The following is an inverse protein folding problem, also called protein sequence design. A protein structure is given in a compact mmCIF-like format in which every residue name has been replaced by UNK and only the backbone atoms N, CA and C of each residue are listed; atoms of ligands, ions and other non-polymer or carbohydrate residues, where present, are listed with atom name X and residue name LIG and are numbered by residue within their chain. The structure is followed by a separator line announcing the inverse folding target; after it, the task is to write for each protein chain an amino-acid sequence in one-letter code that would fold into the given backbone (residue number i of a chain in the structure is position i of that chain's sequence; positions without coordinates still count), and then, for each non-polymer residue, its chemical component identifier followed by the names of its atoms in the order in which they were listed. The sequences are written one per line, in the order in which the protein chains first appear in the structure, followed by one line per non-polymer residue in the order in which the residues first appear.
data_IF_617096868420
#
_entry.id   IF_617096868420
#
_cell.length_a   1.000
_cell.length_b   1.000
_cell.length_c   1.000
_cell.angle_alpha   90.00
_cell.angle_beta   90.00
_cell.angle_gamma   90.00
#
_symmetry.space_group_name_H-M   'P 1'
#
loop_
_entity.id
_entity.type
_entity.pdbx_description
1 polymer ?
#
# COMPACT_ATOMS: atom_id res chain seq x y z
N UNK A 1 10.34 4.44 35.30
CA UNK A 1 10.83 3.68 33.95
C UNK A 1 11.86 3.34 33.65
N UNK A 2 11.65 2.10 33.78
CA UNK A 2 13.01 1.33 33.40
C UNK A 2 13.54 1.49 31.54
N UNK A 3 14.20 2.13 31.48
CA UNK A 3 15.30 2.16 30.24
C UNK A 3 16.17 0.76 30.26
N UNK A 4 15.48 -0.23 29.77
CA UNK A 4 16.06 -1.31 29.20
C UNK A 4 17.05 -0.69 28.35
N UNK A 5 18.86 -0.61 28.28
CA UNK A 5 19.27 0.06 27.49
C UNK A 5 19.88 -1.80 26.72
N UNK A 6 19.29 -2.02 25.62
CA UNK A 6 19.32 -2.88 24.97
C UNK A 6 20.84 -2.75 24.06
N UNK A 7 21.77 -3.23 24.61
CA UNK A 7 23.61 -2.77 24.75
C UNK A 7 23.70 -2.96 23.31
N UNK A 8 23.13 -3.16 22.27
CA UNK A 8 23.53 -3.33 20.81
C UNK A 8 22.02 -2.57 19.86
N UNK A 9 21.45 -2.04 20.42
CA UNK A 9 20.34 -1.42 19.17
C UNK A 9 21.01 -0.19 18.85
N UNK A 10 21.70 0.09 17.72
CA UNK A 10 21.74 1.26 17.07
C UNK A 10 20.70 1.77 16.43
N UNK A 11 20.23 3.35 16.20
CA UNK A 11 19.34 3.43 15.04
C UNK A 11 20.10 4.31 13.99
N UNK A 12 19.08 4.06 13.04
CA UNK A 12 19.50 5.07 11.57
C UNK A 12 18.43 5.49 11.11
N UNK A 13 18.81 6.49 10.37
CA UNK A 13 17.67 7.45 9.91
C UNK A 13 18.26 7.04 7.95
N UNK A 14 17.22 6.29 7.41
CA UNK A 14 17.11 6.19 6.12
C UNK A 14 16.25 7.69 5.21
N UNK A 15 17.10 7.90 4.51
CA UNK A 15 16.58 9.07 3.42
C UNK A 15 16.89 8.06 2.15
N UNK A 16 14.87 8.47 1.57
CA UNK A 16 15.04 7.96 0.16
C UNK A 16 14.64 8.51 -0.92
N UNK A 17 14.96 8.36 -2.18
CA UNK A 17 15.06 9.54 -3.23
C UNK A 17 13.26 9.66 -3.26
N UNK A 18 12.43 8.39 -3.25
CA UNK A 18 10.72 8.89 -2.97
C UNK A 18 10.35 7.40 -2.18
N UNK A 19 8.94 7.84 -2.02
CA UNK A 19 8.13 6.91 -0.88
C UNK A 19 8.35 5.48 -1.39
N UNK A 20 7.93 5.25 -2.79
CA UNK A 20 7.78 4.35 -3.51
C UNK A 20 9.54 3.35 -3.62
N UNK A 21 10.40 3.84 -3.25
CA UNK A 21 11.98 3.12 -3.03
C UNK A 21 12.04 2.61 -1.51
N UNK A 22 11.63 3.85 -1.05
CA UNK A 22 11.20 3.26 1.10
C UNK A 22 10.84 1.70 1.31
N UNK A 23 9.76 1.70 0.46
CA UNK A 23 8.90 0.47 0.15
C UNK A 23 9.86 -0.36 -0.50
N UNK A 24 10.17 -0.49 -1.75
CA UNK A 24 10.83 -1.33 -2.52
C UNK A 24 11.98 -1.82 -1.50
N UNK A 25 13.01 -1.09 -1.10
CA UNK A 25 13.59 -1.09 -0.28
C UNK A 25 13.45 -2.14 1.30
N UNK A 26 12.21 -1.48 2.08
CA UNK A 26 12.06 -2.30 3.37
C UNK A 26 11.51 -3.97 3.14
N UNK A 27 10.70 -3.96 1.45
CA UNK A 27 10.25 -5.23 1.30
C UNK A 27 11.44 -5.94 0.90
N UNK A 28 12.48 -5.29 0.15
CA UNK A 28 13.71 -6.46 -0.33
C UNK A 28 14.24 -6.55 1.17
N UNK A 29 14.36 -5.81 2.23
CA UNK A 29 14.79 -6.58 3.44
C UNK A 29 14.70 -7.13 4.78
N UNK A 30 13.11 -6.79 4.52
CA UNK A 30 11.72 -7.77 5.36
C UNK A 30 11.62 -8.77 5.37
N UNK A 31 11.92 -9.45 3.48
CA UNK A 31 11.77 -10.44 3.39
C UNK A 31 12.76 -11.73 2.87
N UNK A 32 14.39 -10.64 3.36
CA UNK A 32 15.50 -11.36 3.71
C UNK A 32 15.99 -11.62 4.58
N UNK A 33 16.61 -13.05 4.49
CA UNK A 33 17.15 -13.92 6.03
C UNK A 33 17.44 -12.64 7.17
N UNK A 34 17.89 -11.57 7.05
CA UNK A 34 18.58 -10.45 8.20
C UNK A 34 17.23 -9.83 8.40
N UNK A 35 16.03 -9.71 8.30
CA UNK A 35 14.76 -8.92 8.87
C UNK A 35 14.95 -8.92 10.32
N UNK A 36 15.17 -10.39 10.68
CA UNK A 36 15.07 -10.73 12.08
C UNK A 36 15.90 -9.74 13.13
N UNK A 37 16.96 -9.07 12.35
CA UNK A 37 17.92 -7.85 13.39
C UNK A 37 17.64 -6.53 12.77
N UNK A 38 16.25 -6.40 12.08
CA UNK A 38 16.22 -4.86 11.86
C UNK A 38 14.94 -4.76 12.22
N UNK A 39 14.31 -3.35 12.57
CA UNK A 39 12.99 -3.29 12.94
C UNK A 39 13.02 -2.12 12.27
N UNK A 40 11.55 -1.74 11.07
CA UNK A 40 11.22 -0.72 10.86
C UNK A 40 10.69 -0.05 11.92
N UNK A 41 10.81 1.17 12.29
CA UNK A 41 10.33 1.98 13.50
C UNK A 41 9.29 3.36 12.71
N UNK A 42 9.22 3.65 12.00
CA UNK A 42 8.77 4.43 11.21
C UNK A 42 9.16 4.61 9.58
N UNK A 43 8.57 4.78 8.42
CA UNK A 43 9.25 4.82 6.87
C UNK A 43 10.83 5.33 6.75
N UNK A 44 11.59 6.05 7.96
CA UNK A 44 12.75 6.52 7.57
C UNK A 44 13.33 6.65 8.94
N UNK A 45 12.75 5.41 9.73
CA UNK A 45 13.35 5.51 11.12
C UNK A 45 13.52 3.85 11.65
N UNK A 46 14.89 3.65 11.45
CA UNK A 46 15.05 2.06 11.73
C UNK A 46 15.74 1.86 13.00
N UNK A 47 15.47 0.70 14.14
CA UNK A 47 16.63 -0.05 14.50
C UNK A 47 16.78 -1.38 13.68
N UNK A 48 18.53 -1.58 14.62
CA UNK A 48 19.10 -2.75 14.58
C UNK A 48 20.15 -3.21 15.58
N UNK A 49 20.00 -4.28 15.33
CA UNK A 49 21.10 -5.01 16.44
C UNK A 49 22.67 -4.61 15.31
N UNK A 50 23.30 -4.06 15.82
CA UNK A 50 25.28 -3.90 15.11
C UNK A 50 25.81 -4.47 15.51
N UNK A 51 25.86 -5.62 16.22
CA UNK A 51 26.74 -7.05 16.48
C UNK A 51 26.68 -8.24 14.85
N UNK A 52 24.88 -8.05 14.86
CA UNK A 52 24.47 -9.12 14.30
C UNK A 52 24.65 -8.54 12.55
N UNK A 53 23.98 -7.36 12.78
CA UNK A 53 23.90 -6.65 11.47
C UNK A 53 23.60 -5.15 11.03
N UNK A 54 25.13 -4.90 11.02
CA UNK A 54 25.62 -3.49 11.21
C UNK A 54 24.82 -2.36 9.93
N UNK A 55 23.49 -1.98 9.27
CA UNK A 55 22.98 -1.53 8.72
C UNK A 55 23.62 -0.05 8.23
N UNK A 56 24.57 0.37 9.25
CA UNK A 56 25.30 1.77 8.54
C UNK A 56 26.41 1.16 7.69
N UNK A 57 26.57 -0.23 7.84
CA UNK A 57 27.51 -0.54 6.31
C UNK A 57 27.09 -1.06 5.38
N UNK A 58 25.43 -1.05 5.39
CA UNK A 58 24.64 -1.94 4.15
C UNK A 58 25.36 -2.18 3.00
N UNK A 59 25.83 -1.15 2.13
CA UNK A 59 26.55 -0.67 0.93
C UNK A 59 28.03 -1.38 0.77
N UNK A 60 28.50 -2.04 2.12
CA UNK A 60 30.18 -2.86 1.89
C UNK A 60 29.79 -3.91 2.60
N UNK A 61 28.10 -4.61 3.08
CA UNK A 61 28.09 -5.74 3.70
C UNK A 61 27.96 -6.32 2.43
N UNK A 62 28.77 -7.71 2.48
CA UNK A 62 28.43 -8.83 1.38
C UNK A 62 27.55 -9.68 0.97
N UNK A 63 26.76 -9.45 2.34
CA UNK A 63 25.79 -10.18 2.55
C UNK A 63 24.29 -9.94 1.85
N UNK A 64 24.40 -8.43 2.06
CA UNK A 64 23.47 -7.46 1.20
C UNK A 64 23.46 -6.82 0.15
N UNK A 65 24.70 -7.57 -0.90
CA UNK A 65 25.26 -6.88 -1.88
C UNK A 65 24.49 -6.94 -3.01
N UNK A 66 23.33 -7.88 -3.02
CA UNK A 66 22.19 -8.41 -4.19
C UNK A 66 20.95 -6.85 -3.84
N UNK A 67 20.85 -6.78 -2.54
CA UNK A 67 20.22 -5.52 -2.61
C UNK A 67 20.23 -4.14 -2.46
N UNK A 68 21.61 -4.24 -1.79
CA UNK A 68 22.13 -2.89 -2.01
C UNK A 68 22.75 -1.95 -3.47
N UNK A 69 23.22 -3.24 -3.99
CA UNK A 69 23.35 -2.93 -5.76
C UNK A 69 21.92 -2.75 -6.32
N UNK A 70 20.87 -3.04 -5.83
CA UNK A 70 19.25 -2.07 -6.52
C UNK A 70 19.48 -1.24 -6.12
N UNK A 71 19.44 -0.37 -4.57
CA UNK A 71 18.96 0.44 -3.79
C UNK A 71 20.54 2.02 -3.98
N UNK A 72 21.20 1.75 -4.25
CA UNK A 72 22.73 2.58 -4.81
C UNK A 72 23.02 3.50 -5.43
N UNK A 73 22.90 5.18 -4.57
CA UNK A 73 21.98 6.26 -5.45
C UNK A 73 20.62 6.39 -5.49
N UNK A 74 19.92 5.84 -4.88
CA UNK A 74 17.96 6.15 -4.45
C UNK A 74 18.12 6.31 -3.19
N UNK A 75 19.03 5.36 -1.92
CA UNK A 75 19.04 5.85 -0.81
C UNK A 75 20.39 6.25 0.14
N UNK A 76 20.35 6.64 0.87
CA UNK A 76 21.42 6.88 1.94
C UNK A 76 20.83 6.62 3.61
N UNK A 77 21.83 6.35 4.26
CA UNK A 77 21.88 6.18 6.02
C UNK A 77 22.41 7.16 6.62
N UNK A 78 22.31 7.71 7.76
CA UNK A 78 22.92 8.20 8.78
C UNK A 78 22.74 7.95 9.92
N UNK A 79 23.84 6.89 10.50
CA UNK A 79 23.61 6.67 11.81
C UNK A 79 23.46 7.73 13.37
N UNK A 80 22.55 7.18 13.63
CA UNK A 80 22.26 8.82 14.96
C UNK A 80 23.28 8.29 16.08
N UNK A 81 23.68 8.58 16.57
CA UNK A 81 24.02 8.59 17.90
C UNK A 81 23.52 8.83 19.16
N UNK A 82 23.67 8.13 20.02
CA UNK A 82 22.75 7.95 21.06
C UNK A 82 22.87 8.86 22.04
N UNK A 83 23.63 10.23 21.53
CA UNK A 83 24.52 10.95 22.45
C UNK A 83 23.73 12.86 21.97
N UNK A 84 23.32 13.04 20.50
CA UNK A 84 23.45 14.48 20.09
C UNK A 84 22.34 14.62 19.84
N UNK A 85 21.45 15.57 20.53
CA UNK A 85 20.60 16.06 19.55
C UNK A 85 19.43 16.02 18.84
N UNK A 86 18.44 14.94 18.76
CA UNK A 86 17.76 14.40 18.28
C UNK A 86 16.76 15.73 17.09
N UNK A 87 17.34 15.73 15.63
CA UNK A 87 16.95 17.06 14.86
C UNK A 87 15.56 15.83 15.21
N UNK A 88 14.27 16.31 15.59
CA UNK A 88 12.83 15.98 15.13
C UNK A 88 12.29 15.81 14.36
N UNK A 89 12.44 14.99 13.42
CA UNK A 89 11.91 14.30 11.77
C UNK A 89 10.43 14.83 11.98
N UNK A 90 9.79 15.92 11.96
CA UNK A 90 8.49 15.91 11.56
C UNK A 90 7.82 14.48 11.35
N UNK A 91 6.41 14.16 12.14
CA UNK A 91 5.64 12.53 11.77
C UNK A 91 5.56 13.19 9.81
N UNK A 92 6.18 12.32 8.98
CA UNK A 92 5.90 12.19 7.84
C UNK A 92 4.62 11.32 7.88
N UNK A 93 3.79 11.69 7.52
CA UNK A 93 2.06 11.46 6.95
C UNK A 93 2.89 10.18 5.61
N UNK A 94 3.81 9.16 6.09
CA UNK A 94 3.98 8.17 4.84
C UNK A 94 3.41 7.10 5.13
N UNK A 95 1.89 6.79 4.84
CA UNK A 95 1.37 5.55 5.29
C UNK A 95 1.86 4.48 4.48
N UNK A 96 2.17 3.05 5.08
CA UNK A 96 2.58 1.96 4.50
C UNK A 96 1.64 1.60 3.67
N UNK A 97 1.33 0.93 2.22
CA UNK A 97 0.86 0.61 1.55
C UNK A 97 0.62 -1.08 2.21
N UNK A 98 -0.27 -1.65 2.57
CA UNK A 98 -0.57 -2.89 2.76
C UNK A 98 -1.38 -3.91 2.38
N UNK A 99 -0.96 -4.67 1.76
CA UNK A 99 -1.78 -6.13 1.22
C UNK A 99 -3.02 -6.41 1.92
N UNK A 100 -4.33 -6.46 1.82
CA UNK A 100 -5.28 -6.68 2.68
C UNK A 100 -5.85 -5.40 2.91
N UNK A 101 -5.34 -4.17 3.10
CA UNK A 101 -6.00 -2.91 3.40
C UNK A 101 -7.04 -2.03 2.43
N UNK A 102 -8.06 -1.99 3.39
CA UNK A 102 -8.80 -0.45 2.52
C UNK A 102 -8.50 0.56 2.23
N UNK A 103 -8.55 1.18 0.94
CA UNK A 103 -7.89 2.32 0.40
C UNK A 103 -8.91 3.02 -0.33
N UNK A 104 -9.21 4.61 -0.08
CA UNK A 104 -9.82 5.33 -1.22
C UNK A 104 -8.87 5.51 -2.28
N UNK A 105 -8.89 5.39 -3.83
CA UNK A 105 -8.56 5.62 -4.99
C UNK A 105 -8.92 6.52 -5.39
N UNK A 106 -8.15 8.04 -5.67
CA UNK A 106 -7.90 9.28 -5.91
C UNK A 106 -7.29 9.88 -7.00
N UNK A 107 -7.83 11.13 -7.50
CA UNK A 107 -6.58 11.74 -8.72
C UNK A 107 -5.74 12.53 -7.89
N UNK A 108 -4.57 12.08 -8.25
CA UNK A 108 -2.70 12.67 -7.88
C UNK A 108 -3.07 13.78 -8.27
N UNK A 109 -3.61 14.68 -9.31
CA UNK A 109 -3.77 16.15 -9.70
C UNK A 109 -4.65 16.54 -8.98
N UNK A 110 -5.81 16.20 -8.76
CA UNK A 110 -7.15 16.84 -8.57
C UNK A 110 -7.62 15.72 -7.52
N UNK A 111 -7.66 16.08 -5.88
CA UNK A 111 -7.95 15.33 -4.76
C UNK A 111 -9.08 15.14 -4.43
N UNK A 112 -9.78 16.03 -4.85
CA UNK A 112 -11.65 15.91 -4.94
C UNK A 112 -11.93 14.73 -5.59
N UNK A 113 -11.59 14.34 -6.99
CA UNK A 113 -11.95 13.50 -7.50
C UNK A 113 -11.73 11.65 -7.17
N UNK A 114 -12.52 11.23 -6.38
CA UNK A 114 -11.98 9.25 -5.91
C UNK A 114 -12.61 8.13 -6.87
N UNK A 115 -12.48 7.45 -7.47
CA UNK A 115 -13.06 6.49 -7.77
C UNK A 115 -13.99 5.85 -7.09
N UNK A 116 -14.94 5.82 -7.64
CA UNK A 116 -16.57 5.47 -7.00
C UNK A 116 -17.12 4.42 -8.21
N UNK A 117 -17.28 3.31 -7.25
CA UNK A 117 -18.72 2.13 -7.67
C UNK A 117 -19.90 2.33 -8.00
N UNK A 118 -19.98 2.77 -9.34
CA UNK A 118 -21.91 2.70 -9.74
C UNK A 118 -22.44 1.66 -9.70
N UNK A 119 -23.35 1.17 -8.37
CA UNK A 119 -24.26 -0.19 -8.43
C UNK A 119 -24.77 -0.26 -9.44
N UNK A 120 -25.28 0.46 -9.97
CA UNK A 120 -26.96 1.02 -10.91
C UNK A 120 -26.22 0.74 -12.55
N UNK A 121 -25.33 1.42 -12.87
CA UNK A 121 -24.68 0.86 -14.26
C UNK A 121 -23.64 0.00 -13.82
N UNK A 122 -23.07 -0.66 -12.81
CA UNK A 122 -22.17 -1.71 -12.76
C UNK A 122 -20.76 -1.71 -13.06
N UNK A 123 -20.46 0.06 -13.18
CA UNK A 123 -19.16 1.08 -13.18
C UNK A 123 -18.17 1.31 -12.24
N UNK A 124 -16.58 1.56 -12.49
CA UNK A 124 -16.07 2.51 -11.53
C UNK A 124 -16.53 3.76 -12.29
N UNK A 125 -16.36 5.01 -11.57
CA UNK A 125 -16.31 6.73 -12.22
C UNK A 125 -15.58 7.17 -10.90
N UNK A 126 -15.48 8.48 -11.90
CA UNK A 126 -14.26 9.53 -11.41
C UNK A 126 -15.43 10.17 -10.19
N UNK A 127 -16.03 10.62 -9.04
CA UNK A 127 -16.56 11.44 -8.29
C UNK A 127 -15.91 12.37 -7.57
N UNK A 128 -16.46 13.34 -7.20
CA UNK A 128 -16.34 14.46 -6.53
C UNK A 128 -17.21 14.10 -5.14
N UNK A 129 -18.09 13.76 -5.18
CA UNK A 129 -19.35 13.28 -3.78
C UNK A 129 -19.28 12.02 -3.39
N UNK A 130 -18.90 11.29 -4.07
CA UNK A 130 -18.91 10.16 -3.66
C UNK A 130 -17.43 9.05 -3.81
N UNK A 131 -17.08 7.98 -2.94
CA UNK A 131 -16.19 6.92 -3.20
C UNK A 131 -16.44 5.88 -2.64
N UNK A 132 -15.73 5.28 -3.16
CA UNK A 132 -15.66 4.03 -2.57
C UNK A 132 -14.11 3.02 -2.21
N UNK A 133 -13.99 2.45 -1.25
CA UNK A 133 -13.22 1.43 -0.29
C UNK A 133 -13.16 0.43 -1.23
N UNK A 134 -11.23 0.24 -1.49
CA UNK A 134 -11.39 -0.96 -2.33
C UNK A 134 -10.51 -1.42 -1.29
N UNK A 135 -10.77 -2.97 -1.36
CA UNK A 135 -9.75 -3.60 -0.79
C UNK A 135 -8.50 -3.94 -1.83
N UNK A 136 -7.38 -4.06 -1.70
CA UNK A 136 -5.81 -3.81 -2.45
C UNK A 136 -5.38 -5.43 -2.00
N UNK A 137 -5.35 -6.53 -2.71
CA UNK A 137 -4.35 -6.97 -2.09
C UNK A 137 -3.71 -7.84 -2.80
N UNK A 138 -2.05 -8.36 -2.98
CA UNK A 138 -1.25 -8.98 -3.72
C UNK A 138 -2.30 -10.41 -4.21
N UNK A 139 -1.83 -10.40 -5.56
CA UNK A 139 -2.15 -11.94 -5.81
C UNK A 139 -1.54 -13.33 -4.64
N UNK A 140 -2.16 -14.00 -5.12
CA UNK A 140 -1.48 -15.99 -4.16
C UNK A 140 -0.30 -15.69 -4.17
N UNK A 141 0.46 -15.92 -2.45
CA UNK A 141 1.87 -16.02 -2.66
C UNK A 141 2.55 -15.25 -1.62
N UNK A 142 1.73 -13.72 -1.10
CA UNK A 142 2.16 -13.25 -0.26
C UNK A 142 0.89 -12.85 1.17
N UNK A 143 1.42 -12.83 2.25
CA UNK A 143 0.57 -12.90 3.46
C UNK A 143 -0.79 -11.32 3.20
N UNK A 144 -1.15 -11.28 4.17
CA UNK A 144 -1.73 -10.04 4.05
C UNK A 144 -0.97 -9.37 5.53
N UNK A 145 -0.96 -8.03 5.41
CA UNK A 145 0.01 -6.82 6.14
C UNK A 145 1.13 -6.69 5.09
N UNK A 146 1.66 -7.36 4.15
CA UNK A 146 2.65 -7.06 3.53
C UNK A 146 3.15 -5.96 2.72
N UNK A 147 4.06 -5.25 2.54
CA UNK A 147 3.66 -3.82 2.10
C UNK A 147 3.58 -3.80 0.44
N UNK A 148 2.98 -3.21 -0.04
CA UNK A 148 2.73 -3.07 -1.53
C UNK A 148 3.72 -2.60 -1.78
N UNK A 149 4.00 -2.91 -3.79
CA UNK A 149 5.25 -2.63 -3.96
C UNK A 149 5.09 -2.31 -5.34
N UNK A 150 5.76 -1.34 -6.48
CA UNK A 150 5.30 -0.88 -7.45
C UNK A 150 5.01 -2.24 -8.52
N UNK A 151 5.87 -3.29 -8.51
CA UNK A 151 5.60 -4.13 -9.39
C UNK A 151 5.06 -5.41 -8.86
N UNK A 152 4.16 -5.38 -8.05
CA UNK A 152 3.15 -6.26 -7.54
C UNK A 152 1.62 -6.51 -8.34
N UNK A 153 1.62 -7.56 -8.43
CA UNK A 153 0.33 -8.06 -8.85
C UNK A 153 -0.74 -8.07 -8.06
N UNK A 154 -1.73 -6.82 -8.21
CA UNK A 154 -3.03 -6.57 -7.01
C UNK A 154 -4.19 -7.04 -8.08
N UNK A 155 -5.22 -6.96 -6.80
CA UNK A 155 -6.86 -7.87 -6.88
C UNK A 155 -7.30 -6.46 -6.00
N UNK A 156 -8.08 -5.60 -6.73
CA UNK A 156 -9.02 -4.68 -6.15
C UNK A 156 -10.59 -5.33 -5.90
N UNK A 157 -10.63 -5.17 -4.42
CA UNK A 157 -12.20 -5.79 -4.10
C UNK A 157 -13.29 -4.81 -3.73
N UNK A 158 -14.46 -4.60 -4.24
CA UNK A 158 -15.51 -3.59 -3.30
C UNK A 158 -15.95 -4.07 -2.39
N UNK A 159 -15.71 -5.44 -2.19
CA UNK A 159 -16.60 -6.13 -1.51
C UNK A 159 -15.74 -7.68 -0.80
N UNK A 160 -15.97 -8.44 0.08
CA UNK A 160 -15.12 -9.74 -0.04
C UNK A 160 -15.59 -10.59 -1.18
N UNK A 161 -16.02 -10.78 -2.10
CA UNK A 161 -16.42 -11.00 -3.47
C UNK A 161 -16.20 -10.39 -4.64
N UNK A 162 -16.80 -9.64 -4.73
CA UNK A 162 -16.82 -8.34 -5.78
C UNK A 162 -15.75 -7.74 -5.95
N UNK A 163 -15.09 -8.30 -6.98
CA UNK A 163 -13.45 -7.94 -7.56
C UNK A 163 -13.90 -6.80 -8.67
N UNK A 164 -13.19 -5.96 -8.84
CA UNK A 164 -12.72 -4.98 -10.14
C UNK A 164 -12.23 -5.82 -11.38
N UNK A 165 -12.98 -5.85 -12.53
CA UNK A 165 -12.41 -6.47 -13.95
C UNK A 165 -12.63 -5.51 -14.60
N UNK A 166 -12.04 -5.84 -16.17
CA UNK A 166 -11.71 -5.44 -17.14
C UNK A 166 -12.50 -5.57 -18.40
N UNK A 167 -13.47 -4.85 -18.79
CA UNK A 167 -14.23 -5.95 -20.36
C UNK A 167 -13.22 -5.14 -21.67
N UNK A 168 -13.45 -6.01 -22.63
CA UNK A 168 -12.94 -5.87 -23.77
C UNK A 168 -12.83 -4.36 -24.35
N UNK A 169 -14.17 -3.56 -23.87
CA UNK A 169 -13.80 -2.22 -24.22
C UNK A 169 -12.78 -1.23 -23.49
N UNK A 170 -12.31 -2.19 -21.87
CA UNK A 170 -11.43 -0.89 -21.03
C UNK A 170 -11.98 -0.88 -20.68
N UNK A 171 -13.52 -0.68 -20.07
CA UNK A 171 -14.30 -0.32 -18.95
C UNK A 171 -13.75 -1.18 -17.72
N UNK A 172 -13.95 -0.41 -16.40
CA UNK A 172 -14.04 -1.37 -15.08
C UNK A 172 -15.28 -1.18 -14.81
N UNK A 173 -15.43 -2.51 -14.10
CA UNK A 173 -16.54 -2.97 -14.09
C UNK A 173 -16.08 -4.00 -12.96
N UNK A 174 -17.46 -4.56 -11.84
CA UNK A 174 -17.58 -5.19 -10.59
C UNK A 174 -18.45 -6.43 -11.26
N UNK A 175 -17.07 -7.20 -10.49
CA UNK A 175 -18.08 -9.35 -10.83
C UNK A 175 -17.90 -10.00 -9.76
N UNK A 176 -18.99 -11.15 -9.53
CA UNK A 176 -18.13 -12.13 -8.76
C UNK A 176 -17.14 -13.15 -8.54
N UNK A 177 -16.15 -13.08 -7.97
CA UNK A 177 -15.55 -14.47 -8.26
C UNK A 177 -14.07 -13.86 -9.34
N UNK A 178 -13.76 -14.28 -10.30
CA UNK A 178 -12.47 -14.45 -11.08
C UNK A 178 -11.69 -12.66 -11.08
N UNK A 179 -11.32 -12.70 -10.59
CA UNK A 179 -10.40 -11.50 -10.51
C UNK A 179 -9.17 -11.46 -11.73
N UNK A 180 -9.44 -9.90 -12.20
CA UNK A 180 -8.09 -9.34 -13.01
C UNK A 180 -6.96 -8.94 -11.84
N UNK A 181 -6.08 -9.23 -12.21
CA UNK A 181 -4.92 -8.35 -12.16
C UNK A 181 -3.89 -7.36 -12.68
N UNK A 182 -4.28 -6.39 -11.72
CA UNK A 182 -3.16 -5.31 -12.03
C UNK A 182 -2.13 -4.95 -11.70
N UNK A 183 -0.86 -4.36 -11.62
CA UNK A 183 0.19 -3.51 -11.70
C UNK A 183 0.11 -2.35 -10.64
N UNK A 184 0.23 -2.55 -9.26
CA UNK A 184 -0.22 -1.64 -8.39
C UNK A 184 0.67 0.15 -8.84
N UNK A 185 1.98 -0.40 -9.48
CA UNK A 185 2.64 0.68 -10.11
C UNK A 185 1.28 1.58 -11.19
N UNK A 186 0.51 0.70 -11.67
CA UNK A 186 -0.30 1.65 -12.69
C UNK A 186 -1.18 2.62 -12.04
N UNK A 187 -1.71 2.43 -11.06
CA UNK A 187 -2.40 3.46 -10.45
C UNK A 187 -1.85 4.67 -10.38
N UNK A 188 -0.34 4.55 -10.40
CA UNK A 188 0.34 6.16 -10.55
C UNK A 188 0.96 6.64 -11.26
N UNK A 189 1.31 5.38 -12.36
CA UNK A 189 1.88 6.37 -13.54
C UNK A 189 1.04 5.36 -14.38
N UNK A 190 0.48 4.59 -14.83
CA UNK A 190 0.31 3.49 -15.80
C UNK A 190 -1.29 3.92 -16.43
N UNK A 191 -1.98 2.78 -16.91
CA UNK A 191 -2.99 2.31 -18.08
C UNK A 191 -4.62 2.97 -17.30
N UNK A 192 -4.31 3.66 -16.68
CA UNK A 192 -6.03 4.32 -15.91
C UNK A 192 -6.23 5.33 -17.11
N UNK A 193 -7.51 5.84 -17.49
CA UNK A 193 -7.74 6.99 -17.85
C UNK A 193 -9.13 7.12 -17.75
N UNK A 194 -9.82 8.46 -17.62
CA UNK A 194 -10.75 8.60 -17.36
C UNK A 194 -11.88 9.52 -19.17
N UNK A 195 -12.54 8.59 -18.96
CA UNK A 195 -13.65 9.01 -20.12
C UNK A 195 -14.63 10.36 -20.03
N UNK A 196 -15.12 10.68 -21.23
CA UNK A 196 -15.89 12.36 -21.17
C UNK A 196 -17.25 12.06 -19.79
N UNK A 197 -17.91 10.79 -20.12
CA UNK A 197 -18.99 10.48 -18.42
C UNK A 197 -18.31 10.12 -17.25
N UNK A 198 -16.92 10.50 -17.50
CA UNK A 198 -16.25 10.29 -15.64
C UNK A 198 -16.00 8.98 -15.30
N UNK A 199 -15.89 7.76 -16.45
CA UNK A 199 -16.18 6.26 -15.99
C UNK A 199 -14.71 6.33 -16.41
N UNK A 200 -14.18 5.50 -15.21
CA UNK A 200 -12.74 5.23 -15.48
C UNK A 200 -12.24 3.83 -16.05
N UNK A 201 -11.54 3.43 -16.64
CA UNK A 201 -11.41 2.94 -17.98
C UNK A 201 -9.42 2.64 -17.84
N UNK A 202 -9.18 1.13 -18.11
CA UNK A 202 -7.70 0.67 -18.17
C UNK A 202 -7.61 0.58 -19.77
N UNK A 203 -6.42 0.86 -20.25
CA UNK A 203 -6.13 1.13 -21.57
C UNK A 203 -4.86 0.26 -21.93
N UNK A 204 -5.36 -0.98 -22.23
CA UNK A 204 -4.03 -1.73 -22.64
C UNK A 204 -3.10 -1.09 -23.89
N UNK A 205 -3.44 -0.54 -24.65
CA UNK A 205 -3.59 -0.06 -26.05
C UNK A 205 -2.60 0.87 -26.65
N UNK A 206 -1.42 1.30 -26.86
CA UNK A 206 -1.11 2.40 -26.95
C UNK A 206 -1.35 3.42 -27.69
N UNK A 207 -2.55 2.87 -28.96
CA UNK A 207 -3.04 4.11 -29.77
C UNK A 207 -4.35 4.54 -29.18
N UNK A 208 -4.65 4.70 -27.28
CA UNK A 208 -5.76 5.41 -27.57
C UNK A 208 -5.49 7.09 -27.13
N UNK A 209 -6.30 7.60 -27.95
CA UNK A 209 -6.59 8.87 -27.88
C UNK A 209 -6.93 9.69 -26.00
N UNK A 210 -6.94 8.63 -25.15
CA UNK A 210 -7.46 8.88 -24.14
C UNK A 210 -6.13 9.46 -23.20
N UNK A 211 -6.71 10.56 -22.32
CA UNK A 211 -5.47 11.13 -21.69
C UNK A 211 -5.41 10.40 -20.41
N UNK A 212 -4.72 9.87 -19.98
CA UNK A 212 -4.17 8.72 -18.46
C UNK A 212 -3.79 9.92 -17.39
N UNK A 213 -4.16 8.90 -16.67
CA UNK A 213 -4.57 9.85 -15.21
C UNK A 213 -3.31 9.07 -14.11
N UNK A 214 -2.88 10.08 -12.99
CA UNK A 214 -2.06 9.47 -12.38
C UNK A 214 -3.05 9.42 -10.66
N UNK A 215 -3.43 8.41 -10.13
CA UNK A 215 -4.34 7.82 -9.09
C UNK A 215 -3.22 7.68 -8.23
N UNK A 216 -3.54 8.13 -6.76
CA UNK A 216 -2.84 7.47 -5.34
C UNK A 216 -3.71 6.86 -4.88
N UNK A 217 -3.20 6.17 -3.51
CA UNK A 217 -3.82 5.64 -2.89
C UNK A 217 -3.99 6.13 -1.59
N UNK A 218 -4.94 6.41 -0.78
CA UNK A 218 -4.94 6.87 0.96
C UNK A 218 -5.76 5.90 1.11
N UNK A 219 -5.36 5.97 3.02
CA UNK A 219 -5.99 4.93 3.79
C UNK A 219 -7.64 5.69 3.55
N UNK A 220 -8.40 4.70 3.59
CA UNK A 220 -9.43 4.68 4.38
C UNK A 220 -9.28 4.70 6.01
N UNK A 221 -9.95 5.83 6.49
CA UNK A 221 -10.27 6.14 7.88
C UNK A 221 -10.72 4.80 8.52
N UNK A 222 -10.47 3.75 9.06
CA UNK A 222 -11.07 2.96 9.82
C UNK A 222 -12.06 3.34 10.64
N UNK A 223 -13.59 2.92 10.43
CA UNK A 223 -14.75 3.41 11.04
C UNK A 223 -14.03 2.89 12.40
N UNK A 224 -14.00 4.23 13.38
CA UNK A 224 -13.85 4.27 14.61
C UNK A 224 -14.38 3.09 15.31
N UNK A 225 -13.94 2.30 16.66
CA UNK A 225 -15.15 1.20 16.79
C UNK A 225 -16.46 1.70 17.10
N UNK A 226 -17.09 1.20 16.43
CA UNK A 226 -18.75 0.88 16.42
C UNK A 226 -18.83 0.14 17.54
N UNK A 227 -19.49 1.21 18.50
CA UNK A 227 -20.51 0.79 19.79
C UNK A 227 -21.24 -0.59 19.29
N UNK A 228 -21.06 -1.88 19.21
CA UNK A 228 -21.52 -3.27 19.23
C UNK A 228 -23.15 -3.02 19.70
N UNK A 229 -23.73 -2.35 19.36
CA UNK A 229 -25.94 -2.64 19.12
C UNK A 229 -25.80 -3.92 18.95
N UNK A 230 -25.89 -4.54 19.86
CA UNK A 230 -26.33 -6.52 19.50
C UNK A 230 -27.70 -6.35 18.50
N UNK A 231 -27.52 -7.53 17.45
CA UNK A 231 -28.32 -7.68 16.17
C UNK A 231 -29.18 -8.56 17.08
N UNK A 232 -30.73 -7.88 17.32
CA UNK A 232 -31.48 -9.32 17.84
C UNK A 232 -31.73 -10.17 17.00
N UNK A 233 -31.52 -11.39 17.58
CA UNK A 233 -31.67 -13.08 16.95
C UNK A 233 -33.15 -12.61 16.92
N UNK A 234 -33.94 -12.31 15.97
CA UNK A 234 -34.82 -13.11 15.65
C UNK A 234 -35.27 -14.71 15.63
N UNK A 235 -36.01 -15.03 16.77
CA UNK A 235 -36.14 -16.16 16.89
C UNK A 235 -37.61 -16.59 16.18
N UNK A 236 -37.42 -17.16 15.34
CA UNK A 236 -38.64 -17.43 14.58
C UNK A 236 -39.05 -19.34 15.21
N UNK A 237 -40.07 -18.88 15.99
CA UNK A 237 -40.95 -20.28 16.20
C UNK A 237 -40.78 -21.38 15.56
N UNK A 238 -40.79 -22.86 15.67
CA UNK A 238 -41.25 -23.95 15.66
C UNK A 238 -42.31 -24.04 16.67
N UNK A 239 -43.36 -24.09 16.53
CA UNK A 239 -44.35 -24.81 17.08
C UNK A 239 -44.85 -25.71 15.78
N UNK A 240 -45.12 -26.93 16.41
CA UNK A 240 -45.83 -27.99 15.04
C UNK A 240 -46.51 -29.29 16.38
N UNK A 241 -47.72 -29.18 16.82
CA UNK A 241 -49.17 -30.00 17.11
C UNK A 241 -47.97 -31.64 17.37
#
# INVERSE_FOLDING_TARGET
VSQIFDEATFRLLAIFASPAVANDWWRAVSTSPHARFIKRVAPQFYAHDATQCNLSRFFEMPEFKPIAEMFRGRMLFTQLDDGLGITIIPPQEVTDHISGGWYHIRSASNHALCWHYDAAENKIRASDKESTQFRISIRKGFPEETILVGEDRITLYIRSQLCVYVEQSGQLKAQVGSPRDFCFRELESGNFAMSEDASVVFVDNADSTLQLMSWEISPALSPGPREKTPEDFDAENVSVH
#
